data_IF_328932530007
#
_entry.id   IF_328932530007
#
_cell.length_a   1.000
_cell.length_b   1.000
_cell.length_c   1.000
_cell.angle_alpha   90.00
_cell.angle_beta   90.00
_cell.angle_gamma   90.00
#
_symmetry.space_group_name_H-M   'P 1'
#
loop_
_entity.id
_entity.type
_entity.pdbx_description
1 polymer ?
#
# COMPACT_ATOMS: atom_id res chain seq x y z
N UNK A 1 -7.26 -0.60 -21.17
CA UNK A 1 -6.17 0.73 -21.56
C UNK A 1 -4.91 0.10 -22.28
N UNK A 2 -3.75 -0.55 -21.09
CA UNK A 2 -2.58 -1.01 -21.15
C UNK A 2 -2.79 -1.78 -22.38
N UNK A 3 -3.25 -2.97 -22.13
CA UNK A 3 -3.38 -3.75 -23.59
C UNK A 3 -3.74 -3.45 -24.83
N UNK A 4 -4.45 -2.56 -24.97
CA UNK A 4 -5.15 -1.84 -25.98
C UNK A 4 -3.87 -0.45 -26.58
N UNK A 5 -3.25 -0.11 -25.85
CA UNK A 5 -2.28 1.06 -26.23
C UNK A 5 -1.01 -0.26 -26.91
N UNK A 6 -0.64 -1.27 -26.62
CA UNK A 6 0.36 -2.31 -27.07
C UNK A 6 -0.45 -2.71 -28.11
N UNK A 7 -1.62 -2.52 -28.71
CA UNK A 7 -2.28 -3.43 -29.41
C UNK A 7 -2.25 -4.59 -29.69
N UNK A 8 -2.84 -5.49 -28.29
CA UNK A 8 -2.87 -6.56 -27.89
C UNK A 8 -4.57 -6.79 -27.76
N UNK A 9 -5.29 -7.80 -27.94
CA UNK A 9 -6.47 -8.11 -27.41
C UNK A 9 -6.96 -9.10 -26.53
N UNK A 10 -7.87 -9.33 -25.85
CA UNK A 10 -8.09 -10.56 -24.97
C UNK A 10 -7.84 -11.92 -25.56
N UNK A 11 -8.23 -12.03 -26.86
CA UNK A 11 -8.06 -13.39 -27.88
C UNK A 11 -5.86 -13.93 -27.94
N UNK A 12 -5.44 -12.54 -27.97
CA UNK A 12 -4.31 -12.85 -28.08
C UNK A 12 -3.33 -14.32 -26.61
N UNK A 13 -4.17 -14.70 -25.54
CA UNK A 13 -3.93 -15.12 -24.50
C UNK A 13 -2.20 -14.79 -23.45
N UNK A 14 -2.08 -13.20 -23.73
CA UNK A 14 -0.64 -12.52 -23.75
C UNK A 14 -1.08 -12.52 -21.77
N UNK A 15 -0.18 -13.04 -21.14
CA UNK A 15 0.50 -12.68 -19.75
C UNK A 15 0.19 -11.36 -19.57
N UNK A 16 -0.16 -10.71 -18.20
CA UNK A 16 -0.63 -9.45 -17.48
C UNK A 16 1.11 -9.02 -17.26
N UNK A 17 2.07 -9.70 -17.02
CA UNK A 17 3.45 -9.43 -16.49
C UNK A 17 4.01 -9.48 -18.19
N UNK A 18 3.95 -9.83 -18.64
CA UNK A 18 4.26 -8.98 -20.04
C UNK A 18 4.03 -7.70 -20.65
N UNK A 19 2.68 -7.03 -20.59
CA UNK A 19 2.13 -6.35 -21.18
C UNK A 19 2.67 -5.05 -19.88
N UNK A 20 2.94 -5.55 -18.57
CA UNK A 20 3.64 -4.42 -17.56
C UNK A 20 5.06 -4.37 -18.22
N UNK A 21 5.58 -5.50 -18.23
CA UNK A 21 7.26 -5.25 -18.59
C UNK A 21 7.25 -4.11 -19.59
N UNK A 22 6.52 -4.73 -20.62
CA UNK A 22 6.27 -3.71 -22.22
C UNK A 22 5.92 -2.27 -21.54
N UNK A 23 5.00 -1.84 -20.83
CA UNK A 23 4.55 -0.55 -20.93
C UNK A 23 5.61 0.15 -19.27
N UNK A 24 6.36 -0.77 -18.24
CA UNK A 24 7.11 -0.30 -17.33
C UNK A 24 6.02 -0.17 -15.85
N UNK A 25 5.02 -0.22 -16.14
CA UNK A 25 4.26 0.13 -14.88
C UNK A 25 3.93 -1.11 -14.13
N UNK A 26 4.19 -0.71 -13.09
CA UNK A 26 4.02 -1.49 -11.39
C UNK A 26 2.86 -2.65 -11.54
N UNK A 27 2.97 -3.64 -10.49
CA UNK A 27 1.24 -4.31 -9.96
C UNK A 27 0.74 -3.80 -9.68
N UNK A 28 -0.56 -3.45 -9.96
CA UNK A 28 -1.52 -3.07 -8.32
C UNK A 28 -1.13 -3.65 -6.91
N UNK A 29 -0.56 -4.46 -6.93
CA UNK A 29 -0.15 -5.45 -5.53
C UNK A 29 0.40 -3.91 -4.81
N UNK A 30 1.44 -3.85 -5.42
CA UNK A 30 2.73 -3.09 -5.24
C UNK A 30 1.98 -1.31 -4.89
N UNK A 31 1.34 -0.65 -5.60
CA UNK A 31 0.86 -0.19 -5.69
C UNK A 31 -0.26 0.57 -4.25
N UNK A 32 -0.56 -0.44 -4.88
CA UNK A 32 -2.09 -0.58 -3.29
C UNK A 32 -0.79 -0.71 -1.78
N UNK A 33 0.14 -1.26 -1.88
CA UNK A 33 1.08 -1.44 -1.01
C UNK A 33 1.99 0.10 -0.57
N UNK A 34 2.07 0.82 -1.49
CA UNK A 34 2.56 1.90 -1.77
C UNK A 34 1.31 3.13 -0.97
N UNK A 35 0.57 2.96 -1.70
CA UNK A 35 -0.68 3.89 -0.90
C UNK A 35 -1.42 3.43 0.54
N UNK A 36 -1.28 2.30 0.62
CA UNK A 36 -1.22 2.13 2.13
C UNK A 36 -0.22 2.32 3.05
N UNK A 37 0.94 2.49 3.09
CA UNK A 37 2.32 3.08 3.22
C UNK A 37 2.39 4.52 3.70
N UNK A 38 1.58 5.17 2.73
CA UNK A 38 2.21 6.88 2.42
C UNK A 38 0.61 7.39 3.32
N UNK A 39 -0.80 6.53 3.27
CA UNK A 39 -1.63 6.76 4.44
C UNK A 39 -1.08 6.51 5.56
N UNK A 40 -0.36 5.42 6.24
CA UNK A 40 0.28 4.85 7.34
C UNK A 40 1.47 5.90 7.94
N UNK A 41 1.84 6.76 7.11
CA UNK A 41 3.05 7.81 7.43
C UNK A 41 2.30 9.29 7.56
N UNK A 42 1.55 9.04 6.91
CA UNK A 42 0.80 10.38 6.85
C UNK A 42 -0.03 10.50 8.87
N UNK A 43 -0.43 9.42 9.00
CA UNK A 43 -0.76 9.37 9.96
C UNK A 43 0.04 9.40 11.20
N UNK A 44 0.78 9.22 10.99
CA UNK A 44 2.06 8.64 12.18
C UNK A 44 2.37 10.03 12.13
N UNK A 45 2.85 10.46 11.24
CA UNK A 45 3.57 12.20 11.32
C UNK A 45 2.57 13.54 11.88
N UNK A 46 1.16 12.79 12.07
CA UNK A 46 0.03 13.87 12.83
C UNK A 46 0.58 14.22 14.76
N UNK A 47 -0.13 14.99 15.80
CA UNK A 47 0.26 15.15 16.37
C UNK A 47 -0.57 14.25 17.28
N UNK A 48 -0.38 13.27 18.40
CA UNK A 48 -1.36 12.63 19.13
C UNK A 48 -2.73 13.60 18.84
N UNK A 49 -2.90 14.32 19.09
CA UNK A 49 -4.26 15.45 19.51
C UNK A 49 -4.66 15.56 18.05
N UNK A 50 -4.24 15.33 17.04
CA UNK A 50 -5.52 14.89 15.64
C UNK A 50 -5.96 14.19 15.98
N UNK A 51 -6.98 14.23 15.36
CA UNK A 51 -8.13 13.83 15.29
C UNK A 51 -7.96 12.47 14.43
N UNK A 52 -7.32 12.16 13.52
CA UNK A 52 -6.70 11.58 12.46
C UNK A 52 -6.10 9.87 13.44
N UNK A 53 -5.31 10.55 14.33
CA UNK A 53 -4.21 9.54 15.19
C UNK A 53 -5.31 9.18 16.30
N UNK A 54 -6.13 9.50 16.89
CA UNK A 54 -7.15 9.27 17.95
C UNK A 54 -8.17 8.53 17.90
N UNK A 55 -8.74 8.62 16.10
CA UNK A 55 -9.27 7.14 15.64
C UNK A 55 -8.43 6.13 15.17
N UNK A 56 -7.44 6.38 14.41
CA UNK A 56 -6.10 5.32 14.40
C UNK A 56 -6.35 4.22 15.74
N UNK A 57 -6.01 5.37 17.16
CA UNK A 57 -5.90 4.54 18.08
C UNK A 57 -7.37 3.86 18.67
N UNK A 58 -8.02 4.13 18.76
CA UNK A 58 -9.20 3.94 19.25
C UNK A 58 -9.98 2.58 18.46
N UNK A 59 -9.69 2.47 16.67
CA UNK A 59 -9.75 1.55 16.28
C UNK A 59 -8.96 0.35 16.85
N UNK A 60 -7.73 0.58 16.84
CA UNK A 60 -6.75 -0.77 17.90
C UNK A 60 -7.27 -1.46 18.90
N UNK A 61 -8.00 0.13 19.67
CA UNK A 61 -8.15 -0.77 20.81
C UNK A 61 -9.93 -1.56 20.84
N UNK A 62 -9.90 -2.89 20.91
CA UNK A 62 -10.58 -3.22 21.47
C UNK A 62 -12.42 -3.55 20.84
N UNK A 63 -12.02 -3.48 19.35
CA UNK A 63 -13.62 -3.96 18.78
C UNK A 63 -13.52 -5.64 18.88
N UNK A 64 -14.24 -5.96 19.39
CA UNK A 64 -14.88 -7.37 19.77
C UNK A 64 -15.40 -7.95 18.55
N UNK A 65 -14.76 -8.94 17.56
CA UNK A 65 -15.31 -8.64 15.99
C UNK A 65 -16.60 -10.06 16.28
N UNK A 66 -17.51 -9.64 15.37
CA UNK A 66 -18.22 -10.69 15.14
C UNK A 66 -17.82 -12.02 14.40
N UNK A 67 -18.19 -12.76 14.52
CA UNK A 67 -18.22 -14.79 14.59
C UNK A 67 -17.82 -13.97 12.47
N UNK A 68 -17.51 -15.24 12.01
CA UNK A 68 -16.96 -15.04 10.57
C UNK A 68 -16.47 -14.12 9.68
N UNK A 69 -16.32 -12.83 9.86
CA UNK A 69 -15.36 -11.79 9.71
C UNK A 69 -14.16 -12.06 9.08
N UNK A 70 -13.15 -11.66 8.38
CA UNK A 70 -12.01 -11.34 7.54
C UNK A 70 -11.04 -11.14 8.62
N UNK A 71 -10.30 -12.07 9.07
CA UNK A 71 -9.51 -12.30 10.18
C UNK A 71 -8.68 -10.95 9.53
N UNK A 72 -7.68 -10.32 8.62
CA UNK A 72 -7.04 -9.67 8.66
C UNK A 72 -6.67 -8.03 9.15
N UNK A 73 -6.77 -7.49 10.04
CA UNK A 73 -6.38 -6.08 10.63
C UNK A 73 -6.28 -5.24 9.74
N UNK A 74 -6.20 -3.92 9.72
CA UNK A 74 -5.35 -2.73 9.21
C UNK A 74 -4.38 -3.12 9.76
N UNK A 75 -3.86 -3.03 10.66
CA UNK A 75 -2.52 -2.76 11.11
C UNK A 75 -1.69 -4.39 11.08
N UNK A 76 -2.32 -5.45 11.05
CA UNK A 76 -1.53 -6.54 10.59
C UNK A 76 -1.16 -6.47 8.91
N UNK A 77 -2.04 -5.97 8.57
CA UNK A 77 -1.73 -5.44 6.81
C UNK A 77 -0.55 -4.12 6.82
N UNK A 78 -0.70 -3.74 7.53
CA UNK A 78 0.34 -2.34 7.51
C UNK A 78 1.69 -3.03 7.96
N UNK A 79 1.59 -3.70 8.77
CA UNK A 79 3.07 -4.58 9.63
C UNK A 79 3.47 -5.63 8.26
N UNK A 80 2.46 -6.68 7.51
CA UNK A 80 3.30 -7.38 6.89
C UNK A 80 3.73 -6.43 5.49
N UNK A 81 3.49 -5.41 5.23
CA UNK A 81 3.74 -4.52 4.04
C UNK A 81 5.15 -3.88 4.34
N UNK A 82 5.13 -3.53 5.56
CA UNK A 82 7.13 -3.04 6.08
C UNK A 82 7.34 -4.22 6.37
N UNK A 83 7.22 -5.27 7.05
CA UNK A 83 7.90 -6.44 6.58
C UNK A 83 8.32 -7.00 5.34
N UNK A 84 7.69 -6.91 4.30
CA UNK A 84 8.25 -7.43 2.92
C UNK A 84 8.80 -6.45 2.43
N UNK A 85 8.92 -4.98 2.85
CA UNK A 85 9.80 -3.87 2.43
C UNK A 85 11.02 -3.89 3.66
N UNK A 86 11.10 -4.15 4.69
CA UNK A 86 12.05 -4.16 5.39
C UNK A 86 12.08 -2.54 5.96
N UNK A 87 11.23 -2.13 6.11
CA UNK A 87 11.09 -0.54 6.81
C UNK A 87 10.82 -1.07 8.12
N UNK A 88 10.74 0.18 8.86
CA UNK A 88 10.05 0.01 10.43
C UNK A 88 9.62 1.53 10.61
N UNK A 89 8.41 1.53 11.55
CA UNK A 89 7.67 2.62 11.65
C UNK A 89 8.49 3.74 12.35
N UNK A 90 9.36 3.84 12.91
CA UNK A 90 10.38 4.85 13.57
C UNK A 90 10.73 5.72 12.16
N UNK A 91 10.94 5.34 10.85
CA UNK A 91 11.10 5.49 9.76
C UNK A 91 10.39 6.59 9.34
N UNK A 92 9.06 6.90 9.92
CA UNK A 92 8.06 7.97 9.70
C UNK A 92 8.54 8.84 9.86
N UNK A 93 9.58 9.28 10.86
CA UNK A 93 9.91 10.63 11.06
C UNK A 93 11.05 10.99 10.60
N UNK A 94 11.32 10.48 9.17
CA UNK A 94 12.03 11.54 8.37
C UNK A 94 10.99 11.28 7.00
N UNK A 95 10.20 12.46 6.82
CA UNK A 95 9.57 11.69 5.27
C UNK A 95 10.14 12.00 4.22
N UNK A 96 11.25 12.05 4.18
CA UNK A 96 12.50 11.70 2.72
C UNK A 96 12.97 10.79 2.78
N UNK A 97 13.28 9.91 3.26
CA UNK A 97 13.49 8.23 3.71
C UNK A 97 12.43 7.45 3.71
N UNK A 98 11.00 8.16 4.33
CA UNK A 98 10.32 7.49 4.32
C UNK A 98 9.26 7.37 2.65
N UNK A 99 9.22 8.52 2.11
CA UNK A 99 8.83 8.53 0.26
C UNK A 99 10.07 7.67 -0.40
N UNK A 100 10.86 7.79 -0.27
CA UNK A 100 12.00 7.10 -0.72
C UNK A 100 11.62 5.83 -1.21
N UNK A 101 11.75 4.85 0.33
CA UNK A 101 11.54 3.92 0.01
C UNK A 101 10.18 3.26 0.06
N UNK A 102 9.28 3.62 0.12
CA UNK A 102 7.56 3.39 -0.15
C UNK A 102 7.31 3.48 -1.49
N UNK A 103 8.03 4.35 -2.27
CA UNK A 103 7.86 4.55 -3.76
C UNK A 103 7.98 3.30 -4.56
N UNK A 104 6.98 3.12 -5.51
CA UNK A 104 7.39 2.04 -6.21
C UNK A 104 7.28 2.94 -8.13
N UNK A 105 7.67 3.06 -8.66
CA UNK A 105 8.18 3.83 -9.92
C UNK A 105 7.06 3.46 -10.92
N UNK A 106 6.09 4.46 -11.02
CA UNK A 106 5.33 3.82 -12.44
C UNK A 106 5.63 5.10 -13.72
N UNK A 107 5.74 4.58 -14.84
CA UNK A 107 6.10 5.39 -15.83
C UNK A 107 5.13 6.97 -16.23
N UNK A 108 5.35 7.76 -15.35
CA UNK A 108 4.59 9.09 -15.71
C UNK A 108 4.74 10.01 -17.13
#
# INVERSE_FOLDING_TARGET
MLRWMCGHTRLDKIRNEFIRDKTGVAPITEKMREARLRWFGHVQMRLLEALVRRCESLVTRHVKRGRGGPTKTWNETIRKDMMYLGISEIMTKDMAQWRQRIHIADPT
#
